data_IF_705566043601
#
_entry.id   IF_705566043601
#
_cell.length_a   1.000
_cell.length_b   1.000
_cell.length_c   1.000
_cell.angle_alpha   90.00
_cell.angle_beta   90.00
_cell.angle_gamma   90.00
#
_symmetry.space_group_name_H-M   'P 1'
#
loop_
_entity.id
_entity.type
_entity.pdbx_description
1 polymer ?
#
# COMPACT_ATOMS: atom_id res chain seq x y z
N UNK A 1 31.79 11.85 -8.76
CA UNK A 1 30.92 12.02 -7.41
C UNK A 1 30.35 13.21 -7.95
N UNK A 2 28.86 12.75 -8.24
CA UNK A 2 28.08 14.10 -8.41
C UNK A 2 27.29 14.81 -7.01
N UNK A 3 27.24 16.33 -7.40
CA UNK A 3 26.20 17.02 -6.49
C UNK A 3 25.43 18.13 -7.46
N UNK A 4 23.89 17.84 -6.72
CA UNK A 4 23.19 18.67 -7.99
C UNK A 4 22.85 20.45 -6.96
N UNK A 5 23.21 21.36 -8.13
CA UNK A 5 22.90 22.45 -7.31
C UNK A 5 21.24 23.13 -8.14
N UNK A 6 20.37 22.53 -7.45
CA UNK A 6 19.17 23.55 -7.91
C UNK A 6 18.74 24.96 -7.75
N UNK A 7 18.48 25.49 -6.68
CA UNK A 7 18.52 26.76 -6.64
C UNK A 7 19.12 27.15 -5.02
N UNK A 8 19.27 28.51 -5.01
CA UNK A 8 19.57 28.73 -3.75
C UNK A 8 18.70 28.49 -2.34
N UNK A 9 19.42 27.58 -1.12
CA UNK A 9 19.64 26.50 -0.48
C UNK A 9 18.97 25.47 -1.00
N UNK A 10 18.70 24.77 -2.19
CA UNK A 10 18.29 23.48 -2.75
C UNK A 10 19.67 23.03 -3.39
N UNK A 11 20.34 21.80 -2.83
CA UNK A 11 20.93 20.92 -3.29
C UNK A 11 21.33 19.73 -2.69
N UNK A 12 21.84 19.28 -3.17
CA UNK A 12 22.02 17.60 -2.79
C UNK A 12 23.49 16.45 -3.50
N UNK A 13 23.70 15.91 -3.07
CA UNK A 13 25.08 15.08 -3.15
C UNK A 13 25.59 14.08 -2.06
N UNK A 14 26.54 13.38 -2.59
CA UNK A 14 27.23 12.52 -1.59
C UNK A 14 27.96 13.15 -0.84
N UNK A 15 28.38 13.12 0.43
CA UNK A 15 28.85 13.88 1.46
C UNK A 15 30.07 12.47 1.70
N UNK A 16 31.72 12.67 1.80
CA UNK A 16 32.43 12.02 1.84
C UNK A 16 33.56 12.04 2.90
N UNK A 17 33.20 11.81 4.05
CA UNK A 17 33.93 12.28 5.16
C UNK A 17 35.47 11.97 6.00
N UNK A 18 35.58 10.67 5.60
CA UNK A 18 36.77 9.75 5.40
C UNK A 18 37.37 8.95 3.73
N UNK A 19 38.98 8.72 3.85
CA UNK A 19 38.88 7.76 1.97
C UNK A 19 38.43 5.95 2.49
N UNK A 20 37.56 5.68 1.36
CA UNK A 20 36.93 4.84 1.78
C UNK A 20 35.58 4.99 2.19
N UNK A 21 34.91 5.96 1.84
CA UNK A 21 33.63 5.97 2.87
C UNK A 21 32.55 6.01 1.70
N UNK A 22 31.49 5.11 1.55
CA UNK A 22 30.50 5.05 1.12
C UNK A 22 29.67 6.18 0.21
N UNK A 23 30.25 7.15 1.06
CA UNK A 23 29.10 8.40 0.64
C UNK A 23 28.03 8.98 1.31
N UNK A 24 27.32 9.97 2.33
CA UNK A 24 26.36 9.60 2.27
C UNK A 24 25.09 10.71 1.73
N UNK A 25 24.19 10.66 1.38
CA UNK A 25 23.52 11.59 0.60
C UNK A 25 22.90 13.11 2.03
N UNK A 26 23.79 13.75 1.42
CA UNK A 26 23.38 15.04 2.21
C UNK A 26 22.01 15.91 1.51
N UNK A 27 20.85 16.35 1.78
CA UNK A 27 20.08 17.04 1.23
C UNK A 27 19.83 18.25 1.84
N UNK A 28 19.76 19.21 0.73
CA UNK A 28 19.39 20.59 2.18
C UNK A 28 18.11 21.32 1.03
N UNK A 29 17.28 21.71 1.28
CA UNK A 29 16.22 22.33 0.85
C UNK A 29 14.80 21.60 -0.49
N UNK A 30 15.58 20.29 -0.75
CA UNK A 30 14.93 19.48 -1.42
C UNK A 30 13.96 18.53 -0.49
N UNK A 31 12.58 18.21 -1.08
CA UNK A 31 11.06 17.74 -0.81
C UNK A 31 11.62 16.63 -0.02
N UNK A 32 12.95 15.89 -0.27
CA UNK A 32 13.75 14.34 0.65
C UNK A 32 13.46 15.01 2.10
N UNK A 33 13.75 15.88 2.59
CA UNK A 33 13.80 16.42 3.44
C UNK A 33 13.02 17.14 4.66
N UNK A 34 11.72 17.92 3.37
CA UNK A 34 10.79 18.62 3.74
C UNK A 34 9.72 18.26 4.48
N UNK A 35 8.65 18.63 5.77
CA UNK A 35 8.38 17.94 6.36
C UNK A 35 6.31 18.45 5.29
N UNK A 36 6.34 19.50 4.50
CA UNK A 36 5.48 19.75 3.80
C UNK A 36 5.19 18.69 2.90
N UNK A 37 6.24 17.65 2.53
CA UNK A 37 5.93 17.11 1.32
C UNK A 37 5.76 15.40 2.02
N UNK A 38 4.58 15.10 0.90
CA UNK A 38 3.99 13.35 1.34
C UNK A 38 5.16 12.10 1.22
N UNK A 39 4.66 11.31 1.55
CA UNK A 39 5.74 9.92 1.74
C UNK A 39 6.41 9.78 -0.01
N UNK A 40 4.83 9.85 -0.94
CA UNK A 40 4.84 9.87 -2.21
C UNK A 40 6.02 10.40 -3.46
N UNK A 41 6.38 11.71 -2.08
CA UNK A 41 7.46 12.31 -3.12
C UNK A 41 8.94 12.06 -2.45
N UNK A 42 8.71 12.15 -1.16
CA UNK A 42 10.05 11.84 -0.25
C UNK A 42 10.92 10.40 -0.68
N UNK A 43 10.14 9.33 -0.31
CA UNK A 43 10.74 7.97 -0.41
C UNK A 43 11.20 7.68 -1.97
N UNK A 44 10.82 7.52 -3.54
CA UNK A 44 10.87 7.78 -4.74
C UNK A 44 12.39 8.79 -4.88
N UNK A 45 11.97 9.97 -4.42
CA UNK A 45 12.81 10.77 -5.25
C UNK A 45 14.61 10.52 -4.39
N UNK A 46 14.29 10.33 -2.94
CA UNK A 46 15.81 10.02 -2.14
C UNK A 46 16.07 8.50 -2.73
N UNK A 47 15.71 7.43 -2.92
CA UNK A 47 15.56 6.05 -3.75
C UNK A 47 15.96 6.92 -5.20
N UNK A 48 16.03 7.01 -5.95
CA UNK A 48 16.12 8.25 -7.40
C UNK A 48 17.36 8.57 -7.02
N UNK A 49 17.77 9.85 -6.29
CA UNK A 49 18.84 10.37 -6.22
C UNK A 49 20.10 9.42 -5.98
N UNK A 50 19.86 8.28 -4.88
CA UNK A 50 20.71 7.33 -4.43
C UNK A 50 21.32 6.57 -5.86
N UNK A 51 20.22 6.37 -6.78
CA UNK A 51 20.47 5.41 -8.00
C UNK A 51 20.83 6.53 -8.86
N UNK A 52 20.94 7.65 -9.09
CA UNK A 52 21.86 8.52 -10.26
C UNK A 52 22.90 8.33 -9.70
N UNK A 53 23.44 8.92 -8.34
CA UNK A 53 24.70 8.82 -8.07
C UNK A 53 26.04 7.84 -8.00
N UNK A 54 24.86 6.44 -7.45
CA UNK A 54 25.55 5.21 -7.59
C UNK A 54 26.17 4.90 -9.02
N UNK A 55 24.83 4.55 -9.83
CA UNK A 55 24.88 3.78 -11.27
C UNK A 55 25.46 4.75 -12.14
N UNK A 56 25.09 6.06 -12.06
CA UNK A 56 25.22 6.96 -13.27
C UNK A 56 24.57 7.00 -14.53
N UNK A 57 23.16 6.17 -14.41
CA UNK A 57 22.67 5.50 -15.53
C UNK A 57 21.39 5.96 -15.62
N UNK A 58 20.80 7.36 -17.02
CA UNK A 58 19.32 7.37 -17.00
C UNK A 58 18.77 6.68 -16.73
N UNK A 59 18.64 5.38 -17.77
CA UNK A 59 18.00 4.39 -17.94
C UNK A 59 17.48 3.67 -16.84
N UNK A 60 18.49 3.57 -16.34
CA UNK A 60 18.00 2.39 -15.47
C UNK A 60 16.76 3.53 -14.06
N UNK A 61 17.33 5.11 -14.02
CA UNK A 61 16.44 5.51 -13.17
C UNK A 61 14.77 6.20 -13.81
N UNK A 62 14.93 6.14 -15.21
CA UNK A 62 13.34 6.19 -16.17
C UNK A 62 12.93 5.09 -15.82
N UNK A 63 13.08 3.74 -15.52
CA UNK A 63 12.64 2.43 -15.82
C UNK A 63 12.21 2.39 -13.99
N UNK A 64 12.99 2.94 -12.94
CA UNK A 64 12.54 2.93 -11.69
C UNK A 64 11.16 3.82 -11.77
N UNK A 65 11.45 5.26 -11.93
CA UNK A 65 10.56 5.68 -11.83
C UNK A 65 8.78 5.64 -12.40
N UNK A 66 8.86 4.50 -13.77
CA UNK A 66 7.76 4.34 -14.45
C UNK A 66 7.63 3.30 -13.65
N UNK A 67 8.21 2.01 -13.06
CA UNK A 67 7.70 1.04 -12.04
C UNK A 67 7.09 1.58 -10.75
N UNK A 68 7.76 2.69 -10.45
CA UNK A 68 7.12 3.08 -9.46
C UNK A 68 5.32 3.76 -10.19
N UNK A 69 5.42 4.19 -10.85
CA UNK A 69 4.01 5.09 -11.50
C UNK A 69 2.90 4.35 -11.33
N UNK A 70 3.71 3.11 -12.23
CA UNK A 70 2.48 1.90 -12.72
C UNK A 70 2.09 1.19 -11.09
N UNK A 71 3.02 1.20 -9.87
CA UNK A 71 2.62 0.60 -8.68
C UNK A 71 1.71 1.88 -7.94
N UNK A 72 1.83 3.37 -7.99
CA UNK A 72 0.87 4.34 -8.13
C UNK A 72 -0.31 4.03 -8.61
N UNK A 73 -0.88 4.03 -9.59
CA UNK A 73 -2.17 3.56 -10.55
C UNK A 73 -2.38 2.28 -10.21
N UNK A 74 -2.26 0.94 -9.75
CA UNK A 74 -2.28 0.08 -9.47
C UNK A 74 -2.59 -0.32 -7.71
N UNK A 75 -2.63 1.09 -7.10
CA UNK A 75 -3.32 1.61 -5.89
C UNK A 75 -2.25 0.65 -4.68
N UNK A 76 -0.57 -0.18 -5.44
CA UNK A 76 0.15 -0.54 -4.56
C UNK A 76 0.77 -0.02 -3.54
N UNK A 77 0.94 1.35 -3.22
CA UNK A 77 1.51 2.19 -2.62
C UNK A 77 0.65 2.44 -1.56
N UNK A 78 0.90 2.01 -0.35
CA UNK A 78 0.21 2.39 0.61
C UNK A 78 -0.04 3.89 0.75
N UNK A 79 -1.45 3.92 0.88
CA UNK A 79 -2.19 5.22 1.35
C UNK A 79 -1.63 6.17 2.23
N UNK A 80 -0.54 5.47 3.78
CA UNK A 80 0.12 6.32 4.17
C UNK A 80 1.10 7.08 4.06
N UNK A 81 1.29 6.86 2.98
CA UNK A 81 2.63 7.86 2.10
C UNK A 81 1.75 9.14 1.47
N UNK A 82 0.44 8.71 0.79
CA UNK A 82 -0.22 9.60 0.68
C UNK A 82 -0.85 10.82 1.65
N UNK A 83 -0.61 10.41 3.01
CA UNK A 83 -1.34 11.07 3.73
C UNK A 83 0.13 12.51 4.00
N UNK A 84 -0.84 13.58 3.86
CA UNK A 84 0.37 14.71 4.46
C UNK A 84 0.13 15.69 5.94
N UNK A 85 -0.88 14.66 6.83
CA UNK A 85 -1.56 14.69 8.08
C UNK A 85 -0.28 15.09 9.08
N UNK A 86 0.90 14.72 8.45
CA UNK A 86 2.58 15.35 9.76
C UNK A 86 2.10 16.89 9.79
N UNK A 87 1.21 17.65 8.91
CA UNK A 87 1.18 19.19 9.11
C UNK A 87 0.21 20.00 9.13
N UNK A 88 -1.22 18.70 9.34
CA UNK A 88 -2.59 19.33 9.54
C UNK A 88 -2.82 19.74 11.10
N UNK A 89 -2.29 19.16 11.78
CA UNK A 89 -1.84 19.63 13.51
C UNK A 89 -1.38 20.71 14.21
N UNK A 90 -0.11 20.34 13.60
CA UNK A 90 0.80 21.39 13.83
C UNK A 90 0.26 22.99 13.18
N UNK A 91 -0.17 23.04 11.91
CA UNK A 91 -0.86 24.23 11.45
C UNK A 91 -2.17 24.70 12.36
N UNK A 92 -2.52 24.07 12.75
CA UNK A 92 -3.85 24.38 13.81
C UNK A 92 -3.64 25.10 15.21
N UNK A 93 -2.58 23.85 15.58
CA UNK A 93 -1.71 23.81 16.89
C UNK A 93 -1.50 25.20 17.10
N UNK A 94 -0.48 25.80 16.20
CA UNK A 94 0.02 26.91 16.32
C UNK A 94 -0.99 28.18 16.45
N UNK A 95 -2.46 28.20 15.82
CA UNK A 95 -3.15 29.00 15.69
C UNK A 95 -4.02 28.95 17.17
N UNK A 96 -4.35 27.65 17.92
CA UNK A 96 -5.24 26.94 19.06
C UNK A 96 -4.23 27.77 20.19
N UNK A 97 -2.87 27.45 20.28
CA UNK A 97 -2.13 27.97 21.12
C UNK A 97 -2.66 29.32 22.08
N UNK A 98 -2.77 29.95 20.75
CA UNK A 98 -3.24 31.47 21.01
C UNK A 98 -4.62 31.80 21.73
N UNK A 99 -5.55 31.08 21.69
CA UNK A 99 -7.00 30.31 22.61
C UNK A 99 -6.74 29.85 23.61
N UNK A 100 -5.53 29.08 23.86
CA UNK A 100 -5.60 28.40 25.23
C UNK A 100 -6.18 26.79 24.68
N UNK A 101 -5.73 26.59 23.79
CA UNK A 101 -6.89 25.21 23.24
C UNK A 101 -5.43 24.31 22.75
N UNK A 102 -5.89 22.87 23.00
CA UNK A 102 -5.08 22.19 23.08
C UNK A 102 -5.61 21.17 21.55
N UNK A 103 -5.49 21.23 20.33
CA UNK A 103 -5.81 20.80 19.37
C UNK A 103 -5.04 19.05 19.45
N UNK A 104 -4.68 18.75 19.65
CA UNK A 104 -4.03 17.23 19.87
C UNK A 104 -4.91 16.77 20.55
N UNK A 105 -4.71 17.10 21.77
CA UNK A 105 -6.00 16.37 22.70
C UNK A 105 -7.53 16.18 22.33
N UNK A 106 -7.74 17.01 21.45
CA UNK A 106 -9.42 16.83 20.81
C UNK A 106 -8.95 16.11 19.51
N UNK A 107 -8.16 15.81 18.62
CA UNK A 107 -7.84 14.88 17.68
C UNK A 107 -7.70 13.37 18.12
N UNK A 108 -7.00 13.40 19.50
CA UNK A 108 -6.86 12.42 19.67
C UNK A 108 -8.16 11.64 20.52
N UNK A 109 -9.34 12.71 20.93
CA UNK A 109 -10.76 12.00 21.36
C UNK A 109 -11.76 11.26 20.60
N UNK A 110 -11.10 12.09 19.02
CA UNK A 110 -12.02 11.72 17.99
C UNK A 110 -12.21 10.09 18.13
N UNK A 111 -13.58 9.57 17.85
CA UNK A 111 -13.77 7.82 17.64
C UNK A 111 -13.08 7.71 16.06
N UNK A 112 -12.02 6.80 16.15
CA UNK A 112 -11.41 6.40 15.05
C UNK A 112 -12.33 5.21 14.27
N UNK A 113 -12.74 5.42 13.43
CA UNK A 113 -13.70 4.96 12.34
C UNK A 113 -13.14 3.50 12.28
N UNK A 114 -13.40 2.48 13.34
CA UNK A 114 -13.29 0.93 12.24
C UNK A 114 -13.46 0.93 11.28
N UNK A 115 -12.64 0.76 10.06
CA UNK A 115 -12.89 0.41 9.04
C UNK A 115 -12.91 -1.58 9.38
N UNK A 116 -14.22 -2.35 9.28
CA UNK A 116 -14.40 -3.42 9.38
C UNK A 116 -13.77 -3.76 7.68
N UNK A 117 -13.13 -4.50 7.46
CA UNK A 117 -13.12 -4.75 6.17
C UNK A 117 -14.30 -4.74 5.52
N UNK A 118 -14.38 -4.43 4.39
CA UNK A 118 -15.89 -3.74 3.79
C UNK A 118 -16.12 -5.05 3.25
N UNK A 119 -17.30 -5.60 3.59
CA UNK A 119 -18.14 -6.95 3.21
C UNK A 119 -18.99 -6.57 1.99
N UNK A 120 -18.77 -7.36 1.06
CA UNK A 120 -19.50 -7.03 -0.42
C UNK A 120 -20.13 -5.89 -0.90
N UNK A 121 -20.40 -6.36 -2.32
CA UNK A 121 -20.97 -4.97 -2.52
C UNK A 121 -22.36 -4.90 -3.11
N UNK A 122 -22.71 -4.03 -2.26
CA UNK A 122 -24.59 -3.79 -2.81
C UNK A 122 -24.73 -3.63 -4.03
N UNK A 123 -25.46 -4.12 -4.29
CA UNK A 123 -26.21 -4.31 -6.58
C UNK A 123 -26.43 -2.41 -6.10
N UNK A 124 -26.31 -1.48 -5.15
CA UNK A 124 -27.37 -0.64 -5.65
C UNK A 124 -26.21 0.63 -5.41
N UNK A 125 -25.04 0.52 -5.45
CA UNK A 125 -23.94 0.84 -5.61
C UNK A 125 -23.07 1.48 -7.23
N UNK A 126 -22.95 2.36 -7.87
CA UNK A 126 -22.28 2.67 -8.82
C UNK A 126 -21.17 2.13 -9.46
N UNK A 127 -20.45 1.53 -8.34
CA UNK A 127 -19.34 0.36 -9.10
C UNK A 127 -19.83 -1.00 -8.86
N UNK A 128 -21.07 -1.36 -9.19
CA UNK A 128 -21.37 -2.68 -9.70
C UNK A 128 -21.37 -2.58 -11.13
N UNK A 129 -21.40 -1.32 -11.87
CA UNK A 129 -21.07 -1.05 -13.37
C UNK A 129 -19.90 -1.03 -13.55
N UNK A 130 -19.40 -1.03 -12.54
CA UNK A 130 -17.58 -0.69 -13.05
C UNK A 130 -16.93 -2.24 -12.80
N UNK A 131 -17.65 -3.00 -12.55
CA UNK A 131 -16.86 -4.59 -12.51
C UNK A 131 -14.94 -4.40 -13.31
N UNK A 132 -14.34 -4.93 -13.69
CA UNK A 132 -13.36 -4.97 -13.99
C UNK A 132 -13.93 -6.11 -15.01
N UNK A 133 -13.52 -5.79 -16.47
CA UNK A 133 -13.89 -6.53 -17.85
C UNK A 133 -12.74 -7.59 -17.72
N UNK A 134 -11.36 -7.90 -17.38
CA UNK A 134 -10.80 -8.68 -17.15
C UNK A 134 -10.74 -9.94 -16.14
N UNK A 135 -10.42 -10.92 -17.00
CA UNK A 135 -10.14 -12.22 -16.45
C UNK A 135 -9.45 -12.39 -15.83
N UNK A 136 -9.48 -13.00 -14.23
CA UNK A 136 -8.31 -12.75 -12.78
C UNK A 136 -7.85 -13.85 -13.56
N UNK A 137 -7.47 -14.96 -14.28
CA UNK A 137 -6.55 -15.92 -14.32
C UNK A 137 -5.45 -15.63 -15.35
N UNK A 138 -6.00 -14.72 -16.36
CA UNK A 138 -5.39 -14.58 -17.82
C UNK A 138 -4.88 -13.07 -17.83
N UNK A 139 -5.52 -12.34 -17.07
CA UNK A 139 -5.59 -10.73 -17.01
C UNK A 139 -5.86 -10.16 -18.23
N UNK A 140 -6.71 -11.22 -19.08
CA UNK A 140 -7.07 -10.47 -20.73
C UNK A 140 -8.59 -9.99 -20.18
N UNK A 141 -8.49 -8.98 -20.83
CA UNK A 141 -9.79 -8.20 -21.67
C UNK A 141 -11.08 -9.40 -21.65
N UNK A 142 -12.11 -9.86 -21.11
CA UNK A 142 -13.35 -10.48 -21.31
C UNK A 142 -14.49 -9.29 -21.55
N UNK A 143 -15.14 -9.26 -23.13
CA UNK A 143 -16.43 -8.54 -22.62
C UNK A 143 -17.95 -9.56 -22.18
N UNK A 144 -17.63 -10.58 -21.24
CA UNK A 144 -18.75 -11.52 -20.53
C UNK A 144 -19.20 -10.43 -19.24
N UNK A 145 -20.09 -10.88 -18.82
CA UNK A 145 -20.17 -10.44 -17.45
C UNK A 145 -20.12 -11.84 -16.55
N UNK A 146 -19.05 -11.88 -16.28
CA UNK A 146 -18.13 -12.94 -15.36
C UNK A 146 -16.89 -12.71 -15.35
N UNK A 147 -15.85 -13.33 -13.80
CA UNK A 147 -15.00 -13.25 -14.12
C UNK A 147 -13.74 -13.43 -14.43
N UNK A 148 -14.01 -14.91 -15.62
CA UNK A 148 -12.71 -15.76 -16.10
C UNK A 148 -13.74 -15.55 -17.51
N UNK A 149 -12.61 -15.30 -18.26
CA UNK A 149 -12.99 -15.40 -19.74
C UNK A 149 -13.24 -16.86 -20.32
N UNK A 150 -13.71 -17.31 -21.17
CA UNK A 150 -14.44 -18.40 -22.34
C UNK A 150 -13.06 -19.44 -22.49
N UNK A 151 -12.08 -19.14 -22.66
CA UNK A 151 -10.74 -19.75 -22.74
C UNK A 151 -10.39 -20.27 -21.46
N UNK A 152 -10.19 -19.57 -20.50
CA UNK A 152 -9.48 -20.38 -18.86
C UNK A 152 -11.09 -21.03 -18.82
N UNK A 153 -12.48 -20.85 -18.85
CA UNK A 153 -13.33 -21.46 -18.95
C UNK A 153 -13.46 -22.96 -19.41
N UNK A 154 -12.65 -23.04 -20.42
CA UNK A 154 -12.37 -24.23 -21.50
C UNK A 154 -11.56 -25.09 -20.99
N UNK A 155 -10.72 -24.65 -19.80
CA UNK A 155 -9.13 -25.23 -19.51
C UNK A 155 -10.02 -25.49 -17.47
N UNK A 156 -10.56 -26.26 -16.88
CA UNK A 156 -11.15 -25.99 -15.75
C UNK A 156 -9.67 -26.58 -14.97
N UNK A 157 -8.87 -27.52 -15.10
CA UNK A 157 -8.55 -28.09 -13.94
C UNK A 157 -6.81 -27.13 -14.04
N UNK A 158 -6.72 -26.52 -15.00
CA UNK A 158 -5.52 -25.48 -15.13
C UNK A 158 -5.92 -23.71 -14.17
N UNK A 159 -6.99 -23.86 -14.60
CA UNK A 159 -7.87 -22.27 -14.00
C UNK A 159 -7.94 -22.68 -12.39
N UNK A 160 -8.29 -23.46 -11.90
CA UNK A 160 -8.46 -24.23 -10.60
C UNK A 160 -7.09 -24.50 -10.04
N UNK A 161 -6.47 -24.68 -10.63
CA UNK A 161 -4.59 -24.99 -10.11
C UNK A 161 -4.00 -23.51 -10.13
N UNK A 162 -4.62 -22.54 -11.07
CA UNK A 162 -3.98 -21.01 -10.82
C UNK A 162 -4.48 -20.50 -9.85
N UNK A 163 -5.98 -20.55 -9.78
CA UNK A 163 -6.95 -19.99 -9.07
C UNK A 163 -6.34 -20.10 -7.35
N UNK A 164 -6.23 -21.94 -7.13
CA UNK A 164 -5.81 -22.11 -5.76
C UNK A 164 -4.37 -21.88 -5.48
N UNK A 165 -3.51 -21.87 -6.47
CA UNK A 165 -2.20 -21.54 -6.39
C UNK A 165 -2.07 -19.67 -5.60
N UNK A 166 -3.01 -18.92 -6.69
CA UNK A 166 -3.16 -17.62 -5.65
C UNK A 166 -3.75 -17.48 -4.26
N UNK A 167 -4.59 -18.40 -4.44
CA UNK A 167 -5.32 -18.17 -2.53
C UNK A 167 -4.33 -18.85 -1.90
N UNK A 168 -3.49 -19.70 -2.38
CA UNK A 168 -2.53 -20.47 -1.03
C UNK A 168 -1.62 -19.34 -0.91
N UNK A 169 -1.04 -18.35 -2.05
CA UNK A 169 -0.53 -17.21 -1.95
C UNK A 169 -0.58 -16.30 -0.92
N UNK A 170 -1.91 -15.96 -1.38
CA UNK A 170 -2.35 -14.41 -0.39
C UNK A 170 -2.50 -14.94 0.72
N UNK A 171 -2.77 -16.47 1.63
CA UNK A 171 -3.30 -16.51 2.50
C UNK A 171 -1.82 -16.70 3.36
N UNK A 172 -0.49 -17.22 2.67
CA UNK A 172 0.94 -17.26 3.23
C UNK A 172 1.47 -15.57 3.40
N UNK A 173 1.00 -15.04 2.46
CA UNK A 173 0.95 -13.46 2.77
C UNK A 173 0.61 -12.98 4.12
N UNK A 174 -0.49 -13.21 4.12
CA UNK A 174 -1.19 -12.70 5.55
C UNK A 174 -1.29 -13.07 6.82
N UNK A 175 -1.33 -14.75 6.59
CA UNK A 175 -0.66 -15.06 7.63
C UNK A 175 0.68 -15.07 7.99
N UNK A 176 1.64 -14.30 7.35
CA UNK A 176 3.27 -13.70 7.79
C UNK A 176 2.61 -12.34 8.09
N UNK A 177 2.00 -11.71 7.54
CA UNK A 177 1.70 -10.26 8.53
C UNK A 177 0.89 -10.41 10.01
N UNK A 178 0.44 -11.87 10.01
CA UNK A 178 -0.43 -11.83 11.10
C UNK A 178 0.76 -12.12 12.44
N UNK A 179 1.78 -13.15 11.86
CA UNK A 179 2.45 -13.48 12.99
C UNK A 179 3.56 -12.26 13.64
N UNK A 180 3.61 -11.37 12.58
CA UNK A 180 4.41 -10.36 13.23
C UNK A 180 3.46 -9.22 14.10
N UNK A 181 2.14 -9.16 13.36
CA UNK A 181 1.47 -8.52 14.53
C UNK A 181 1.40 -8.86 16.13
N UNK A 182 1.32 -10.44 16.11
CA UNK A 182 1.17 -11.24 17.31
C UNK A 182 2.16 -11.09 18.01
N UNK A 183 3.69 -11.18 17.42
CA UNK A 183 4.93 -10.76 18.06
C UNK A 183 4.99 -9.41 18.66
N UNK A 184 4.24 -8.37 17.77
CA UNK A 184 4.63 -7.19 18.18
C UNK A 184 3.35 -6.77 19.78
N UNK A 185 2.28 -7.32 19.63
CA UNK A 185 0.89 -7.17 20.47
C UNK A 185 1.34 -8.16 21.66
N UNK A 186 1.99 -9.48 21.57
CA UNK A 186 2.15 -10.27 22.38
C UNK A 186 0.81 -10.96 22.73
N UNK A 187 0.77 -11.59 23.74
CA UNK A 187 -0.22 -12.80 24.13
C UNK A 187 -1.43 -11.82 24.95
N UNK A 188 -0.89 -10.12 25.33
CA UNK A 188 -1.46 -9.83 26.18
C UNK A 188 -2.88 -9.24 26.25
N UNK A 189 -3.13 -8.74 24.99
CA UNK A 189 -4.10 -7.58 24.35
C UNK A 189 -5.69 -8.42 24.06
N UNK A 190 -5.92 -9.81 25.45
CA UNK A 190 -7.44 -10.00 25.31
C UNK A 190 -7.74 -10.54 23.81
N UNK A 191 -7.76 -10.25 22.98
CA UNK A 191 -7.91 -10.61 21.71
C UNK A 191 -8.35 -12.31 20.87
N UNK A 192 -9.14 -12.60 20.80
CA UNK A 192 -9.15 -14.37 20.49
C UNK A 192 -8.76 -14.12 19.09
N UNK A 193 -7.16 -14.40 18.55
CA UNK A 193 -7.00 -14.70 17.15
C UNK A 193 -7.41 -16.07 16.11
N UNK A 194 -8.55 -16.40 16.82
CA UNK A 194 -9.05 -17.31 16.36
C UNK A 194 -9.37 -17.34 14.95
N UNK A 195 -9.65 -16.14 14.30
CA UNK A 195 -10.27 -15.58 13.05
C UNK A 195 -9.07 -15.33 12.70
N UNK A 196 -8.97 -16.11 11.06
CA UNK A 196 -8.03 -16.12 10.48
C UNK A 196 -7.70 -14.43 9.19
N UNK A 197 -9.21 -14.03 9.55
CA UNK A 197 -9.16 -12.40 8.84
C UNK A 197 -9.19 -11.62 9.70
N UNK A 198 -9.54 -11.38 11.31
CA UNK A 198 -9.43 -10.47 11.86
C UNK A 198 -8.36 -10.44 12.74
N UNK A 199 -8.14 -8.54 12.57
CA UNK A 199 -6.79 -8.37 12.89
C UNK A 199 -7.45 -7.08 13.97
N UNK A 200 -7.06 -7.36 15.11
CA UNK A 200 -7.35 -6.60 16.53
C UNK A 200 -6.42 -5.26 16.40
N UNK A 201 -5.63 -5.37 16.04
CA UNK A 201 -4.47 -4.60 16.16
C UNK A 201 -4.89 -2.51 15.50
N UNK A 202 -5.06 -1.81 16.15
CA UNK A 202 -5.79 -0.11 15.14
C UNK A 202 -4.78 0.74 14.32
N UNK A 203 -3.44 0.50 15.03
CA UNK A 203 -2.48 1.64 14.51
C UNK A 203 -1.91 1.63 12.68
N UNK A 204 -2.67 2.93 12.74
CA UNK A 204 -2.58 2.94 11.34
C UNK A 204 -1.69 3.64 10.52
N UNK A 205 -0.78 4.14 11.68
CA UNK A 205 0.87 4.32 11.88
C UNK A 205 1.65 3.58 11.61
N UNK A 206 1.58 2.14 11.82
CA UNK A 206 2.03 1.17 11.37
C UNK A 206 2.08 0.60 10.00
N UNK A 207 3.47 -0.08 9.41
CA UNK A 207 3.56 -0.44 8.12
C UNK A 207 2.91 -1.90 7.83
N UNK A 208 2.43 -2.64 8.79
CA UNK A 208 2.44 -4.26 8.89
C UNK A 208 1.03 -4.10 8.51
N UNK A 209 0.08 -3.07 9.53
CA UNK A 209 -1.29 -2.75 9.26
C UNK A 209 -1.33 -2.27 7.77
N UNK A 210 -1.02 -1.61 7.36
CA UNK A 210 -1.28 -1.06 5.93
C UNK A 210 -1.28 -1.69 4.79
N UNK A 211 -0.19 -2.76 5.31
CA UNK A 211 -0.21 -4.02 4.02
C UNK A 211 -1.49 -5.01 4.34
N UNK A 212 -1.44 -5.15 5.24
CA UNK A 212 -2.65 -6.43 6.33
C UNK A 212 -3.96 -6.14 5.43
N UNK A 213 -4.48 -4.98 5.53
CA UNK A 213 -5.96 -4.45 5.23
C UNK A 213 -6.09 -4.83 3.71
N UNK A 214 -5.50 -4.54 2.85
CA UNK A 214 -5.44 -4.58 1.80
C UNK A 214 -5.62 -6.19 1.09
N UNK A 215 -4.29 -6.72 1.80
CA UNK A 215 -4.02 -8.49 1.48
C UNK A 215 -5.31 -9.13 2.20
N UNK A 216 -5.97 -8.98 3.22
CA UNK A 216 -7.19 -9.32 3.85
C UNK A 216 -8.02 -9.24 2.87
N UNK A 217 -8.33 -7.88 2.26
CA UNK A 217 -9.78 -7.65 1.42
C UNK A 217 -9.30 -8.33 -0.11
N UNK A 218 -8.45 -8.43 -0.47
CA UNK A 218 -8.24 -9.76 -1.36
C UNK A 218 -8.54 -10.61 -0.90
N UNK A 219 -7.45 -11.35 -0.53
CA UNK A 219 -7.97 -12.78 0.16
C UNK A 219 -9.27 -12.90 0.74
N UNK A 220 -9.92 -12.44 0.60
CA UNK A 220 -11.80 -12.88 1.15
C UNK A 220 -12.38 -12.62 -0.27
N UNK A 221 -12.20 -11.32 -0.93
CA UNK A 221 -12.30 -10.83 -2.33
C UNK A 221 -12.31 -12.84 -3.54
N UNK A 222 -10.87 -13.28 -3.17
CA UNK A 222 -10.88 -14.03 -4.04
C UNK A 222 -11.46 -15.36 -3.46
N UNK A 223 -11.73 -15.87 -2.16
CA UNK A 223 -12.53 -16.54 -1.54
C UNK A 223 -13.67 -17.03 -1.59
N UNK A 224 -13.98 -15.68 -2.13
CA UNK A 224 -15.96 -15.04 -2.05
C UNK A 224 -16.19 -15.84 -3.87
N UNK A 225 -15.24 -14.98 -4.71
CA UNK A 225 -15.91 -15.33 -5.59
C UNK A 225 -15.73 -17.19 -6.15
N UNK A 226 -14.46 -17.50 -5.65
CA UNK A 226 -13.81 -19.51 -5.87
C UNK A 226 -15.49 -20.08 -5.41
N UNK A 227 -16.34 -19.41 -4.29
CA UNK A 227 -17.32 -20.24 -4.05
C UNK A 227 -19.00 -19.69 -5.01
N UNK A 228 -18.50 -18.94 -5.42
CA UNK A 228 -19.69 -17.84 -6.46
C UNK A 228 -19.34 -19.09 -7.64
N UNK A 229 -18.17 -19.25 -8.46
CA UNK A 229 -18.16 -20.00 -9.68
C UNK A 229 -18.06 -21.19 -9.44
N UNK A 230 -17.59 -22.08 -8.33
CA UNK A 230 -17.95 -23.50 -7.91
C UNK A 230 -19.45 -24.07 -7.65
N UNK A 231 -20.18 -22.66 -7.39
CA UNK A 231 -22.12 -23.10 -7.77
C UNK A 231 -22.46 -23.11 -8.68
N UNK A 232 -21.79 -22.11 -10.18
CA UNK A 232 -21.74 -22.16 -11.33
C UNK A 232 -21.76 -23.29 -11.62
N UNK A 233 -20.87 -23.69 -11.86
CA UNK A 233 -20.04 -25.09 -12.78
C UNK A 233 -20.70 -26.52 -12.18
N UNK A 234 -22.06 -26.36 -10.97
CA UNK A 234 -22.52 -27.49 -11.04
C UNK A 234 -23.53 -28.02 -11.46
N UNK A 235 -24.33 -27.00 -12.22
CA UNK A 235 -25.80 -26.29 -12.48
C UNK A 235 -25.47 -26.27 -14.24
N UNK A 236 -24.61 -27.16 -14.96
CA UNK A 236 -24.90 -27.59 -16.14
C UNK A 236 -24.33 -29.12 -15.68
#
# INVERSE_FOLDING_TARGET
>A
MGSFLVSKKRYVGLKFEHLGDKGHLDAKGIETIRRDSCGVVQHPMRHWLRLVFSTRDLSACKKYLQEYWTHMHDGRIPLTHYIFAKEMLPSFERLAILMGVDVRKWYNALPRKAERAAVAPSLTRIDAYYSSQHCRVCDTRSFHRGSICADCRAHPQRTAMAVQSQVVQLDAELQALRRVCVQCMGSSWGGSWDSSTAMVCRNFSCAVWNQWLPTAVATETWKTNVKVESSVCKND
#
